data_IF_996074661820
#
_entry.id   IF_996074661820
#
_cell.length_a   1.000
_cell.length_b   1.000
_cell.length_c   1.000
_cell.angle_alpha   90.00
_cell.angle_beta   90.00
_cell.angle_gamma   90.00
#
_symmetry.space_group_name_H-M   'P 1'
#
loop_
_entity.id
_entity.type
_entity.pdbx_description
1 polymer ?
#
# COMPACT_ATOMS: atom_id res chain seq x y z
N UNK A 1 -19.86 -5.43 15.41
CA UNK A 1 -20.08 -5.35 14.11
C UNK A 1 -18.30 -4.73 13.19
N UNK A 2 -17.55 -5.26 12.81
CA UNK A 2 -16.14 -5.13 11.88
C UNK A 2 -17.21 -4.75 10.26
N UNK A 3 -17.51 -3.18 10.65
CA UNK A 3 -17.01 -2.11 9.57
C UNK A 3 -16.58 -2.63 8.17
N UNK A 4 -17.67 -1.92 7.33
CA UNK A 4 -17.40 -2.03 5.94
C UNK A 4 -16.14 -2.31 4.94
N UNK A 5 -14.93 -1.56 5.76
CA UNK A 5 -13.70 -1.90 5.12
C UNK A 5 -12.83 -2.91 5.36
N UNK A 6 -13.29 -3.78 6.01
CA UNK A 6 -12.96 -4.76 6.62
C UNK A 6 -13.57 -6.32 5.46
N UNK A 7 -14.51 -6.40 5.09
CA UNK A 7 -15.39 -6.93 3.74
C UNK A 7 -14.61 -6.42 2.36
N UNK A 8 -14.36 -5.26 2.19
CA UNK A 8 -13.19 -4.74 1.12
C UNK A 8 -12.16 -5.17 1.10
N UNK A 9 -11.44 -5.04 2.47
CA UNK A 9 -10.25 -5.46 2.48
C UNK A 9 -9.39 -6.88 2.30
N UNK A 10 -10.82 -7.75 2.61
CA UNK A 10 -10.45 -9.52 2.90
C UNK A 10 -11.36 -9.66 2.33
N UNK A 11 -12.33 -9.20 1.51
CA UNK A 11 -13.12 -9.64 0.39
C UNK A 11 -12.62 -10.16 -1.31
N UNK A 12 -13.24 -10.00 -2.17
CA UNK A 12 -12.85 -9.76 -3.56
C UNK A 12 -13.45 -8.83 -4.12
N UNK A 13 -13.92 -8.12 -3.82
CA UNK A 13 -14.49 -7.15 -4.59
C UNK A 13 -13.66 -6.05 -4.84
N UNK A 14 -13.34 -5.80 -6.52
CA UNK A 14 -12.65 -5.16 -7.38
C UNK A 14 -12.44 -3.69 -6.78
N UNK A 15 -11.46 -3.35 -5.99
CA UNK A 15 -11.23 -1.82 -5.78
C UNK A 15 -10.71 -0.70 -7.20
N UNK A 16 -11.76 -0.07 -7.40
CA UNK A 16 -10.75 1.45 -8.27
C UNK A 16 -11.36 2.35 -7.69
N UNK A 17 -10.06 3.31 -7.45
CA UNK A 17 -10.21 4.56 -7.01
C UNK A 17 -9.70 5.35 -7.39
N UNK A 18 -10.27 6.58 -8.22
CA UNK A 18 -10.19 7.31 -9.22
C UNK A 18 -9.42 8.84 -8.15
N UNK A 19 -8.16 8.79 -8.22
CA UNK A 19 -7.44 9.70 -7.27
C UNK A 19 -7.45 10.77 -8.64
N UNK A 20 -7.85 12.08 -8.17
CA UNK A 20 -7.93 13.30 -8.63
C UNK A 20 -5.81 13.46 -8.59
N UNK A 21 -5.54 13.87 -9.76
CA UNK A 21 -3.93 14.67 -9.97
C UNK A 21 -3.44 15.46 -8.93
N UNK A 22 -2.86 15.02 -8.10
CA UNK A 22 -2.61 15.59 -7.26
C UNK A 22 -3.37 15.91 -5.21
N UNK A 23 -4.37 15.07 -5.58
CA UNK A 23 -5.11 14.95 -4.93
C UNK A 23 -4.39 14.77 -3.01
N UNK A 24 -4.76 15.47 -2.23
CA UNK A 24 -4.26 14.99 -0.56
C UNK A 24 -5.01 14.22 0.10
N UNK A 25 -4.55 13.21 0.85
CA UNK A 25 -5.18 12.32 1.19
C UNK A 25 -6.46 12.67 2.21
N UNK A 26 -6.21 14.03 3.25
CA UNK A 26 -7.02 14.99 3.62
C UNK A 26 -8.05 15.48 3.15
N UNK A 27 -8.04 15.70 1.54
CA UNK A 27 -9.24 16.17 0.29
C UNK A 27 -9.92 14.95 -0.08
N UNK A 28 -9.74 13.68 0.25
CA UNK A 28 -10.35 12.73 -0.04
C UNK A 28 -11.77 12.41 1.11
N UNK A 29 -12.48 11.75 0.07
CA UNK A 29 -13.81 11.02 0.56
C UNK A 29 -13.79 10.26 1.61
N UNK A 30 -14.48 9.91 2.79
CA UNK A 30 -14.25 9.04 3.58
C UNK A 30 -14.31 7.72 2.54
N UNK A 31 -15.57 7.33 1.62
CA UNK A 31 -15.18 5.90 0.64
C UNK A 31 -14.20 6.34 -0.22
N UNK A 32 -13.56 6.75 -0.36
CA UNK A 32 -12.67 7.19 -1.11
C UNK A 32 -11.04 6.46 -0.38
N UNK A 33 -11.15 7.24 0.74
CA UNK A 33 -10.14 6.90 1.84
C UNK A 33 -10.13 5.11 2.38
N UNK A 34 -11.46 5.10 2.61
CA UNK A 34 -11.68 2.78 2.88
C UNK A 34 -11.17 2.51 1.45
N UNK A 35 -11.53 2.82 0.18
CA UNK A 35 -11.12 1.87 -0.88
C UNK A 35 -9.81 2.08 -0.36
N UNK A 36 -9.11 3.33 -0.95
CA UNK A 36 -7.67 3.19 -0.84
C UNK A 36 -6.48 2.05 0.61
N UNK A 37 -6.89 2.26 1.51
CA UNK A 37 -7.07 1.54 2.87
C UNK A 37 -7.20 0.43 2.89
N UNK A 38 -8.37 -0.09 2.05
CA UNK A 38 -8.37 -1.97 1.41
C UNK A 38 -7.71 -2.50 0.77
N UNK A 39 -7.34 -1.22 -0.52
CA UNK A 39 -6.43 -1.34 -1.23
C UNK A 39 -5.20 -1.88 -1.35
N UNK A 40 -4.69 -1.14 -0.11
CA UNK A 40 -2.90 -1.06 0.63
C UNK A 40 -3.17 -2.30 1.41
N UNK A 41 -4.24 -2.50 2.34
CA UNK A 41 -4.06 -3.84 2.91
C UNK A 41 -3.83 -5.02 1.87
N UNK A 42 -4.69 -5.14 0.48
CA UNK A 42 -3.97 -6.60 -0.11
C UNK A 42 -2.98 -6.25 -0.44
N UNK A 43 -2.15 -5.23 -1.54
CA UNK A 43 -1.13 -4.51 -1.84
C UNK A 43 -0.33 -5.50 -0.63
N UNK A 44 -0.34 -4.74 0.67
CA UNK A 44 0.62 -5.28 1.17
C UNK A 44 0.87 -6.51 2.17
N UNK A 45 -0.44 -7.24 1.69
CA UNK A 45 -0.35 -8.82 1.86
C UNK A 45 0.58 -9.14 0.71
N UNK A 46 1.13 -8.58 -0.25
CA UNK A 46 2.02 -9.09 -0.82
C UNK A 46 3.56 -8.63 -1.27
N UNK A 47 3.48 -7.95 -0.37
CA UNK A 47 5.05 -6.99 0.04
C UNK A 47 5.43 -7.80 1.23
N UNK A 48 6.98 -8.43 1.12
CA UNK A 48 7.91 -8.32 1.92
C UNK A 48 9.31 -7.57 2.07
N UNK A 49 9.71 -7.51 3.40
CA UNK A 49 10.82 -7.09 3.58
C UNK A 49 12.12 -7.65 2.86
N UNK A 50 12.94 -7.82 2.15
CA UNK A 50 13.75 -8.77 2.16
C UNK A 50 15.52 -7.76 1.94
N UNK A 51 16.58 -8.06 2.66
CA UNK A 51 17.38 -7.28 2.45
C UNK A 51 17.25 -5.53 2.69
N UNK A 52 16.20 -4.92 3.53
CA UNK A 52 16.06 -3.73 3.52
C UNK A 52 15.36 -2.83 2.57
N UNK A 53 14.77 -3.79 1.87
CA UNK A 53 13.82 -3.30 0.61
C UNK A 53 12.49 -4.13 0.37
N UNK A 54 11.77 -3.29 0.22
CA UNK A 54 10.54 -4.12 -0.19
C UNK A 54 10.38 -4.42 -1.57
N UNK A 55 9.42 -5.49 -1.56
CA UNK A 55 9.78 -6.12 -2.44
C UNK A 55 8.95 -6.44 -2.64
N UNK A 56 7.64 -6.51 -3.98
CA UNK A 56 6.26 -6.63 -4.00
C UNK A 56 6.04 -8.08 -5.40
N UNK A 57 5.95 -9.06 -4.79
CA UNK A 57 5.24 -10.10 -5.80
C UNK A 57 3.63 -10.15 -6.43
N UNK A 58 3.68 -8.84 -7.23
CA UNK A 58 2.42 -8.63 -7.76
C UNK A 58 2.36 -8.32 -9.67
N UNK A 59 1.82 -9.58 -10.12
CA UNK A 59 1.63 -9.31 -11.63
C UNK A 59 0.98 -8.46 -12.17
N UNK A 60 0.20 -8.05 -11.76
CA UNK A 60 -0.99 -6.59 -12.14
C UNK A 60 -2.13 -6.59 -11.07
N UNK A 61 -3.10 -6.06 -11.14
CA UNK A 61 -3.80 -5.50 -9.96
C UNK A 61 -4.84 -6.28 -10.11
N UNK A 62 -5.07 -7.28 -11.20
CA UNK A 62 -6.24 -8.16 -11.08
C UNK A 62 -6.23 -9.22 -9.96
N UNK A 63 -4.67 -10.07 -9.68
CA UNK A 63 -4.19 -10.37 -8.98
C UNK A 63 -4.38 -10.01 -7.68
N UNK A 64 -4.77 -9.29 -7.24
CA UNK A 64 -5.18 -8.59 -5.57
C UNK A 64 -6.47 -8.06 -5.47
N UNK A 65 -7.50 -8.12 -6.71
CA UNK A 65 -8.52 -7.59 -7.24
C UNK A 65 -8.61 -5.96 -6.57
N UNK A 66 -7.35 -5.27 -7.22
CA UNK A 66 -7.00 -3.63 -7.26
C UNK A 66 -6.97 -3.17 -8.38
N UNK A 67 -7.13 -1.92 -9.09
CA UNK A 67 -7.24 -1.20 -10.68
C UNK A 67 -5.63 -1.49 -10.30
N UNK A 68 -5.29 -1.51 -11.97
CA UNK A 68 -3.77 -1.40 -11.98
C UNK A 68 -2.87 0.17 -12.04
N UNK A 69 -3.72 0.81 -11.74
CA UNK A 69 -3.53 2.24 -11.17
C UNK A 69 -2.93 2.55 -10.40
N UNK A 70 -4.36 2.11 -9.18
CA UNK A 70 -3.79 2.03 -8.08
C UNK A 70 -2.59 0.99 -7.07
N UNK A 71 -2.62 -0.03 -7.90
CA UNK A 71 -1.10 -0.71 -7.83
C UNK A 71 0.20 -0.63 -8.14
N UNK A 72 0.04 0.81 -9.28
CA UNK A 72 1.13 1.05 -10.23
C UNK A 72 1.80 2.35 -9.52
N UNK A 73 0.32 3.06 -8.49
CA UNK A 73 0.82 4.40 -7.69
C UNK A 73 1.34 3.62 -6.16
N UNK A 74 0.87 1.88 -5.65
CA UNK A 74 1.70 1.69 -4.45
C UNK A 74 3.08 1.07 -5.15
N UNK A 75 3.50 0.48 -5.77
CA UNK A 75 4.49 0.30 -6.30
C UNK A 75 5.81 1.36 -6.58
N UNK A 76 5.57 2.53 -6.86
CA UNK A 76 5.90 3.64 -7.09
C UNK A 76 5.97 4.37 -5.92
N UNK A 77 5.74 4.15 -4.79
CA UNK A 77 5.76 4.26 -3.22
C UNK A 77 6.88 4.25 -2.89
N UNK A 78 6.32 2.69 -2.57
CA UNK A 78 7.53 1.59 -1.94
C UNK A 78 9.47 1.48 -2.79
N UNK A 79 8.88 1.69 -3.81
CA UNK A 79 10.23 1.98 -4.81
C UNK A 79 11.01 3.29 -4.56
N UNK A 80 9.98 4.52 -4.39
CA UNK A 80 10.87 5.59 -3.82
C UNK A 80 11.22 5.66 -2.47
N UNK A 81 10.37 4.71 -1.36
CA UNK A 81 10.97 4.70 -0.39
C UNK A 81 12.49 3.75 -0.14
N UNK A 82 12.49 2.50 -1.18
CA UNK A 82 13.75 1.77 -1.10
C UNK A 82 14.72 2.93 -1.70
N UNK A 83 14.84 3.72 -2.71
CA UNK A 83 15.72 4.28 -3.30
C UNK A 83 15.94 5.42 -2.42
N UNK A 84 15.30 5.67 -1.50
CA UNK A 84 15.45 6.72 0.02
C UNK A 84 16.23 6.09 1.30
N UNK A 85 16.27 4.86 1.05
CA UNK A 85 16.85 4.48 2.28
C UNK A 85 18.21 4.09 1.50
N UNK A 86 18.59 3.96 0.50
CA UNK A 86 19.54 3.52 0.03
C UNK A 86 20.36 5.13 -0.17
N UNK A 87 19.89 6.30 -0.68
CA UNK A 87 20.39 7.33 -0.49
C UNK A 87 20.95 7.30 0.98
N UNK A 88 20.54 7.21 2.10
CA UNK A 88 20.37 7.60 3.56
C UNK A 88 22.15 6.84 3.85
N UNK A 89 22.01 5.31 3.15
CA UNK A 89 23.06 4.45 3.46
C UNK A 89 23.84 5.08 2.34
N UNK A 90 24.59 5.46 1.44
CA UNK A 90 24.89 5.82 0.59
C UNK A 90 25.72 7.45 1.20
N UNK A 91 24.83 8.02 2.38
CA UNK A 91 25.54 8.99 3.10
C UNK A 91 25.83 8.93 4.90
N UNK A 92 25.81 7.38 4.69
CA UNK A 92 26.66 6.77 6.02
C UNK A 92 25.41 6.67 7.24
N UNK A 93 23.99 7.11 6.57
CA UNK A 93 22.74 7.15 7.76
C UNK A 93 21.92 6.23 7.15
N UNK A 94 22.24 4.92 8.04
CA UNK A 94 21.93 3.84 7.03
C UNK A 94 20.25 3.19 8.48
N UNK A 95 19.17 3.42 7.74
CA UNK A 95 17.65 3.11 8.24
C UNK A 95 17.59 1.84 7.85
N UNK A 96 16.86 1.45 9.16
CA UNK A 96 16.32 -0.11 8.82
C UNK A 96 15.16 0.02 9.01
N UNK A 97 14.35 -0.20 7.26
CA UNK A 97 12.94 -0.15 7.00
C UNK A 97 11.81 -1.31 8.04
N UNK A 98 10.63 -0.95 8.28
CA UNK A 98 9.64 -1.56 9.28
C UNK A 98 9.50 -2.78 8.25
N UNK A 99 9.55 -4.12 8.85
CA UNK A 99 8.71 -5.17 8.01
C UNK A 99 7.14 -4.85 8.07
N UNK A 100 6.66 -5.28 6.93
CA UNK A 100 5.24 -5.58 6.39
C UNK A 100 4.71 -6.57 7.80
N UNK A 101 3.64 -6.30 9.11
CA UNK A 101 3.19 -7.23 9.73
C UNK A 101 1.69 -7.44 9.62
N UNK A 102 1.20 -8.49 9.99
CA UNK A 102 -0.31 -8.54 9.83
C UNK A 102 -0.87 -7.22 11.38
N UNK A 103 -0.04 -6.85 12.09
CA UNK A 103 -1.03 -5.72 12.92
C UNK A 103 -0.54 -4.67 12.14
N UNK A 104 0.24 -4.22 11.13
CA UNK A 104 0.44 -3.13 10.35
C UNK A 104 -0.61 -3.14 9.17
N UNK A 105 -0.93 -4.14 8.79
CA UNK A 105 -2.19 -4.21 7.63
C UNK A 105 -3.51 -3.97 8.21
N UNK A 106 -3.58 -5.07 9.52
CA UNK A 106 -4.79 -5.06 10.26
C UNK A 106 -5.16 -3.29 10.69
N UNK A 107 -4.01 -2.13 10.91
CA UNK A 107 -4.14 -1.29 11.52
C UNK A 107 -4.35 -0.08 10.62
N UNK A 108 -4.48 -0.30 8.97
CA UNK A 108 -5.23 0.20 7.88
C UNK A 108 -6.47 -0.01 8.10
N UNK A 109 -7.06 -0.87 8.59
CA UNK A 109 -8.49 -1.01 9.10
C UNK A 109 -9.32 0.09 9.65
N UNK A 110 -8.23 0.74 10.48
CA UNK A 110 -8.72 1.36 11.74
C UNK A 110 -9.39 2.82 11.10
#
# INVERSE_FOLDING_TARGET
MEKPIDSLAKGETFIDVQLPVGARIEELSKDDLSLLKAAAYRFFGKVKLVDNQYVADIKDGKEIEVSDAVVSAYLKAISSTNAFADSLKKEGQEIQLPAITDEYRNALLK
#
